data_IF_002753566360
#
_entry.id   IF_002753566360
#
_cell.length_a   1.000
_cell.length_b   1.000
_cell.length_c   1.000
_cell.angle_alpha   90.00
_cell.angle_beta   90.00
_cell.angle_gamma   90.00
#
_symmetry.space_group_name_H-M   'P 1'
#
loop_
_entity.id
_entity.type
_entity.pdbx_description
1 polymer ?
#
# COMPACT_ATOMS: atom_id res chain seq x y z
N UNK A 1 -1.58 -10.50 -10.49
CA UNK A 1 -0.93 -10.12 -11.42
C UNK A 1 -0.65 -8.80 -11.91
N UNK A 2 0.65 -8.03 -11.24
CA UNK A 2 0.83 -6.89 -12.44
C UNK A 2 1.28 -6.52 -13.63
N UNK A 3 1.50 -7.72 -14.45
CA UNK A 3 1.37 -7.78 -16.09
C UNK A 3 0.55 -7.85 -16.73
N UNK A 4 -0.67 -8.28 -15.83
CA UNK A 4 -2.01 -7.88 -16.77
C UNK A 4 -2.61 -7.09 -17.43
N UNK A 5 -2.27 -6.10 -16.81
CA UNK A 5 -2.40 -4.69 -17.31
C UNK A 5 -1.82 -4.36 -18.82
N UNK A 6 -0.72 -4.83 -19.49
CA UNK A 6 -0.03 -5.02 -20.62
C UNK A 6 -0.90 -6.04 -21.46
N UNK A 7 -1.53 -7.00 -20.87
CA UNK A 7 -2.64 -7.77 -22.13
C UNK A 7 -4.37 -7.56 -21.90
N UNK A 8 -4.54 -6.39 -20.94
CA UNK A 8 -5.97 -6.32 -21.23
C UNK A 8 -6.17 -5.47 -22.14
N UNK A 9 -5.54 -4.83 -22.75
CA UNK A 9 -5.91 -3.95 -24.07
C UNK A 9 -6.12 -5.28 -25.65
N UNK A 10 -5.29 -6.12 -25.34
CA UNK A 10 -4.81 -7.47 -26.25
C UNK A 10 -6.04 -8.17 -26.20
N UNK A 11 -6.73 -8.94 -25.06
CA UNK A 11 -7.43 -9.54 -24.69
C UNK A 11 -8.91 -9.54 -25.90
N UNK A 12 -9.20 -7.90 -25.66
CA UNK A 12 -10.50 -8.13 -26.31
C UNK A 12 -10.65 -7.50 -28.09
N UNK A 13 -9.20 -7.48 -28.38
CA UNK A 13 -9.47 -7.20 -29.77
C UNK A 13 -8.85 -9.00 -30.31
N UNK A 14 -8.39 -9.56 -29.19
CA UNK A 14 -8.07 -11.38 -30.01
C UNK A 14 -9.71 -12.43 -30.21
N UNK A 15 -10.06 -11.53 -28.96
CA UNK A 15 -11.36 -12.54 -28.62
C UNK A 15 -12.58 -12.15 -29.36
N UNK A 16 -12.71 -10.84 -30.02
CA UNK A 16 -13.31 -10.41 -31.01
C UNK A 16 -12.79 -10.75 -32.71
N UNK A 17 -11.26 -10.96 -32.85
CA UNK A 17 -10.99 -11.65 -33.82
C UNK A 17 -11.87 -12.97 -34.03
N UNK A 18 -11.38 -13.95 -32.74
CA UNK A 18 -11.62 -15.17 -32.33
C UNK A 18 -13.61 -15.15 -32.95
N UNK A 19 -14.28 -14.38 -32.48
CA UNK A 19 -15.21 -14.23 -32.01
C UNK A 19 -15.81 -14.34 -33.97
N UNK A 20 -15.30 -13.41 -34.49
CA UNK A 20 -15.50 -13.46 -36.14
C UNK A 20 -14.94 -14.69 -36.89
N UNK A 21 -13.88 -15.16 -36.69
CA UNK A 21 -13.45 -16.51 -37.06
C UNK A 21 -14.77 -17.91 -36.91
N UNK A 22 -15.12 -17.84 -35.43
CA UNK A 22 -16.05 -18.85 -35.07
C UNK A 22 -17.39 -18.62 -36.15
N UNK A 23 -17.89 -17.27 -36.34
CA UNK A 23 -19.21 -16.89 -37.02
C UNK A 23 -18.98 -17.73 -38.30
N UNK A 24 -17.85 -17.86 -38.90
CA UNK A 24 -18.08 -18.14 -40.34
C UNK A 24 -17.48 -19.99 -40.31
N UNK A 25 -17.58 -20.36 -39.77
CA UNK A 25 -17.82 -21.64 -39.48
C UNK A 25 -18.96 -22.14 -39.85
N UNK A 26 -18.96 -23.19 -40.87
CA UNK A 26 -20.38 -24.15 -41.35
C UNK A 26 -21.21 -24.90 -40.58
N UNK A 27 -20.19 -25.28 -39.16
CA UNK A 27 -21.04 -26.11 -38.42
C UNK A 27 -22.01 -26.00 -37.54
N UNK A 28 -23.06 -25.53 -37.25
CA UNK A 28 -23.39 -24.88 -36.44
C UNK A 28 -23.24 -25.51 -34.60
N UNK A 29 -23.33 -27.02 -34.57
CA UNK A 29 -22.56 -27.37 -33.16
C UNK A 29 -21.71 -27.24 -32.94
N UNK A 30 -20.55 -27.32 -34.06
CA UNK A 30 -19.27 -26.50 -33.51
C UNK A 30 -18.67 -25.34 -33.19
N UNK A 31 -19.56 -24.53 -34.04
CA UNK A 31 -19.92 -23.23 -33.49
C UNK A 31 -20.19 -22.69 -31.93
N UNK A 32 -21.32 -23.79 -31.60
CA UNK A 32 -21.93 -23.75 -29.85
C UNK A 32 -21.51 -24.33 -29.43
N UNK A 33 -20.00 -24.85 -29.55
CA UNK A 33 -18.99 -26.04 -28.44
C UNK A 33 -18.00 -25.46 -28.40
N UNK A 34 -17.66 -24.59 -29.30
CA UNK A 34 -16.55 -23.18 -29.07
C UNK A 34 -17.02 -22.18 -27.83
N UNK A 35 -18.29 -21.51 -28.39
CA UNK A 35 -18.73 -20.42 -27.26
C UNK A 35 -19.16 -21.15 -25.99
N UNK A 36 -19.49 -22.68 -25.52
CA UNK A 36 -19.65 -23.24 -24.49
C UNK A 36 -18.43 -23.45 -24.19
N UNK A 37 -17.69 -23.90 -24.83
CA UNK A 37 -16.01 -23.95 -24.10
C UNK A 37 -15.55 -22.41 -23.95
N UNK A 38 -15.15 -21.55 -24.66
CA UNK A 38 -15.02 -20.20 -24.30
C UNK A 38 -15.74 -19.67 -22.85
N UNK A 39 -16.72 -19.80 -23.23
CA UNK A 39 -17.49 -19.08 -21.90
C UNK A 39 -17.71 -19.53 -20.65
N UNK A 40 -17.46 -21.00 -20.39
CA UNK A 40 -17.32 -21.68 -19.57
C UNK A 40 -15.64 -21.91 -18.75
N UNK A 41 -14.60 -21.83 -19.71
CA UNK A 41 -13.18 -21.29 -19.28
C UNK A 41 -13.52 -19.96 -18.34
N UNK A 42 -13.77 -19.22 -19.00
CA UNK A 42 -14.08 -17.44 -18.77
C UNK A 42 -14.48 -17.52 -17.37
N UNK A 43 -15.65 -17.96 -17.18
CA UNK A 43 -16.50 -18.47 -16.09
C UNK A 43 -15.90 -19.21 -14.94
N UNK A 44 -15.21 -20.08 -15.06
CA UNK A 44 -14.40 -20.70 -14.84
C UNK A 44 -12.77 -19.76 -14.01
N UNK A 45 -12.20 -19.65 -14.91
CA UNK A 45 -11.23 -18.83 -14.83
C UNK A 45 -11.23 -17.05 -13.79
N UNK A 46 -12.50 -16.53 -14.07
CA UNK A 46 -13.04 -15.83 -12.92
C UNK A 46 -13.39 -16.21 -11.14
N UNK A 47 -13.85 -17.37 -11.60
CA UNK A 47 -14.43 -17.79 -10.29
C UNK A 47 -12.91 -18.52 -9.15
N UNK A 48 -12.42 -18.57 -10.04
CA UNK A 48 -10.69 -19.27 -9.77
C UNK A 48 -10.39 -17.98 -9.16
N UNK A 49 -9.73 -17.47 -10.07
CA UNK A 49 -9.42 -15.80 -10.00
C UNK A 49 -9.98 -15.15 -8.41
N UNK A 50 -11.70 -15.27 -8.32
CA UNK A 50 -12.37 -14.26 -7.27
C UNK A 50 -11.86 -14.84 -5.54
N UNK A 51 -11.18 -16.44 -6.23
CA UNK A 51 -11.50 -17.23 -4.65
C UNK A 51 -10.00 -17.50 -4.35
N UNK A 52 -9.02 -16.78 -5.62
CA UNK A 52 -7.32 -16.84 -5.41
C UNK A 52 -7.37 -15.83 -4.21
N UNK A 53 -5.75 -15.92 -4.23
CA UNK A 53 -5.08 -14.83 -3.15
C UNK A 53 -5.07 -13.68 -3.97
N UNK A 54 -5.01 -13.84 -4.99
CA UNK A 54 -4.63 -12.69 -6.13
C UNK A 54 -5.44 -11.75 -5.87
N UNK A 55 -6.77 -11.83 -5.68
CA UNK A 55 -8.37 -10.79 -5.63
C UNK A 55 -7.89 -9.64 -4.79
N UNK A 56 -7.70 -8.72 -5.43
CA UNK A 56 -7.73 -7.15 -4.07
C UNK A 56 -8.79 -6.87 -4.06
N UNK A 57 -10.00 -7.04 -5.13
CA UNK A 57 -10.84 -6.48 -4.78
C UNK A 57 -12.01 -6.73 -3.56
N UNK A 58 -13.01 -6.37 -3.05
CA UNK A 58 -13.89 -6.70 -2.14
C UNK A 58 -15.53 -6.33 -1.97
N UNK A 59 -16.38 -6.72 -2.00
CA UNK A 59 -18.13 -6.45 -1.80
C UNK A 59 -18.36 -4.91 -1.91
N UNK A 60 -18.51 -4.40 -2.64
CA UNK A 60 -18.97 -2.94 -2.26
C UNK A 60 -19.98 -2.63 -1.16
N UNK A 61 -20.69 -3.87 -0.29
CA UNK A 61 -21.27 -3.85 0.86
C UNK A 61 -20.81 -3.47 2.11
N UNK A 62 -19.39 -4.29 1.75
CA UNK A 62 -18.58 -3.82 2.78
C UNK A 62 -17.80 -2.07 2.75
N UNK A 63 -17.95 -1.55 1.70
CA UNK A 63 -17.35 -0.40 1.78
C UNK A 63 -18.26 1.06 3.01
N UNK A 64 -19.56 0.75 2.70
CA UNK A 64 -20.51 1.81 3.78
C UNK A 64 -19.59 0.96 5.30
N UNK A 65 -19.56 0.01 5.66
CA UNK A 65 -19.17 -0.30 6.80
C UNK A 65 -17.73 -0.06 7.30
N UNK A 66 -17.11 -0.40 6.33
CA UNK A 66 -15.51 0.06 6.45
C UNK A 66 -15.19 1.39 6.31
N UNK A 67 -15.79 2.27 5.66
CA UNK A 67 -15.83 3.67 5.64
C UNK A 67 -16.27 4.29 6.69
N UNK A 68 -17.40 3.73 7.74
CA UNK A 68 -17.61 4.32 8.83
C UNK A 68 -16.71 4.19 9.99
N UNK A 69 -16.05 3.07 9.96
CA UNK A 69 -15.17 2.53 11.19
C UNK A 69 -13.54 3.48 11.03
N UNK A 70 -13.30 3.39 9.35
CA UNK A 70 -12.50 4.45 8.95
C UNK A 70 -12.44 5.77 10.12
N UNK A 71 -14.04 6.23 9.66
CA UNK A 71 -13.80 7.83 9.93
C UNK A 71 -14.51 7.79 10.99
N UNK A 72 -14.49 6.75 12.14
CA UNK A 72 -14.77 7.09 13.21
C UNK A 72 -13.29 7.16 13.91
N UNK A 73 -12.50 6.12 13.24
CA UNK A 73 -11.11 6.55 13.74
C UNK A 73 -10.52 7.75 13.80
N UNK A 74 -10.66 8.20 12.34
CA UNK A 74 -9.83 9.58 11.22
C UNK A 74 -10.56 10.55 11.05
N UNK A 75 -11.79 10.68 11.72
CA UNK A 75 -12.42 11.64 10.60
C UNK A 75 -12.99 11.83 9.38
N UNK A 76 -13.12 12.23 8.98
CA UNK A 76 -13.42 12.44 6.97
C UNK A 76 -12.22 12.35 6.85
N UNK A 77 -12.75 11.25 5.78
CA UNK A 77 -11.71 10.18 4.72
C UNK A 77 -11.71 11.09 2.98
N UNK A 78 -10.68 10.97 2.65
CA UNK A 78 -10.47 11.47 1.15
C UNK A 78 -10.80 11.00 0.05
N UNK A 79 -10.87 9.55 0.36
CA UNK A 79 -10.75 8.47 -0.11
C UNK A 79 -12.31 7.63 -1.56
N UNK A 80 -12.17 7.73 -2.38
CA UNK A 80 -13.39 7.77 -3.14
C UNK A 80 -13.46 6.25 -3.11
N UNK A 81 -15.00 5.54 -3.18
CA UNK A 81 -15.08 4.01 -2.80
C UNK A 81 -14.61 2.74 -3.65
N UNK A 82 -13.71 3.59 -5.12
CA UNK A 82 -12.64 2.40 -5.58
C UNK A 82 -11.96 2.53 -4.95
N UNK A 83 -11.13 3.55 -4.28
CA UNK A 83 -9.72 2.65 -3.60
C UNK A 83 -10.11 2.26 -2.22
N UNK A 84 -11.31 2.44 -1.24
CA UNK A 84 -11.66 1.29 -0.49
C UNK A 84 -12.62 0.06 -0.84
N UNK A 85 -12.67 -0.29 -1.86
CA UNK A 85 -12.58 -1.75 -2.22
C UNK A 85 -12.04 -2.12 -3.18
N UNK A 86 -10.74 -1.66 -2.71
CA UNK A 86 -9.26 -2.25 -3.11
C UNK A 86 -8.60 -2.96 -1.49
N UNK A 87 -8.12 -3.91 -1.28
CA UNK A 87 -7.62 -4.70 -0.03
C UNK A 87 -6.36 -3.90 0.09
N UNK A 88 -5.61 -3.77 -0.87
CA UNK A 88 -4.17 -3.05 -0.74
C UNK A 88 -4.26 -1.19 -0.17
N UNK A 89 -4.97 -0.94 -0.94
CA UNK A 89 -5.74 0.80 -0.56
C UNK A 89 -6.24 0.60 0.62
N UNK A 90 -6.93 -0.33 0.89
CA UNK A 90 -7.57 -0.74 2.44
C UNK A 90 -6.47 -0.58 3.42
N UNK A 91 -5.34 -1.24 3.26
CA UNK A 91 -4.55 -1.01 4.24
C UNK A 91 -3.93 0.66 4.33
N UNK A 92 -3.87 0.89 3.26
CA UNK A 92 -3.11 2.32 2.98
C UNK A 92 -4.01 3.30 3.89
N UNK A 93 -5.37 3.03 3.40
CA UNK A 93 -6.99 4.07 3.51
C UNK A 93 -6.45 4.43 5.42
N UNK A 94 -6.12 3.55 5.99
CA UNK A 94 -5.81 3.79 7.57
C UNK A 94 -4.12 4.15 7.60
N UNK A 95 -2.77 4.29 7.23
CA UNK A 95 -1.94 4.55 6.95
C UNK A 95 -1.93 5.74 6.34
N UNK A 96 -2.42 5.97 5.58
CA UNK A 96 -2.17 7.61 4.45
C UNK A 96 -2.86 8.56 5.84
N UNK A 97 -3.87 8.35 6.59
CA UNK A 97 -3.97 9.84 7.87
C UNK A 97 -3.24 9.38 8.57
N UNK A 98 -2.66 8.29 8.97
CA UNK A 98 -1.06 8.59 9.62
C UNK A 98 0.00 8.97 9.06
N UNK A 99 0.17 9.20 8.21
CA UNK A 99 1.17 9.30 7.54
C UNK A 99 1.27 11.31 7.38
N UNK A 100 0.15 11.41 6.90
CA UNK A 100 -0.42 13.05 7.14
C UNK A 100 -0.43 13.55 8.23
N UNK A 101 -1.47 12.91 9.78
CA UNK A 101 -0.74 13.70 11.01
C UNK A 101 0.74 13.41 11.21
N UNK A 102 1.31 12.91 10.34
CA UNK A 102 2.81 12.75 11.39
C UNK A 102 3.57 13.93 10.77
N UNK A 103 3.06 14.42 9.07
CA UNK A 103 3.89 15.41 8.38
C UNK A 103 3.05 16.63 8.94
N UNK A 104 2.00 16.80 9.04
CA UNK A 104 1.29 18.07 9.47
C UNK A 104 2.14 18.48 10.70
N UNK A 105 2.49 18.14 11.75
CA UNK A 105 3.39 18.58 13.08
C UNK A 105 4.54 18.41 12.51
N UNK A 106 5.23 17.96 11.64
CA UNK A 106 6.44 18.35 10.86
C UNK A 106 6.62 19.63 10.21
N UNK A 107 5.73 19.86 9.61
CA UNK A 107 5.77 20.64 8.45
C UNK A 107 5.59 22.12 9.04
N UNK A 108 4.83 21.71 10.12
CA UNK A 108 4.67 23.37 10.89
C UNK A 108 5.87 23.93 11.64
N UNK A 109 6.79 22.70 12.06
CA UNK A 109 7.79 22.95 12.84
C UNK A 109 9.22 22.78 12.40
N UNK A 110 9.39 22.61 11.81
CA UNK A 110 10.34 22.35 10.23
C UNK A 110 11.15 22.93 9.70
N UNK A 111 11.46 24.18 9.53
CA UNK A 111 11.93 24.83 8.27
C UNK A 111 12.48 24.69 7.39
N UNK A 112 12.69 23.35 6.50
CA UNK A 112 12.75 22.48 5.25
C UNK A 112 12.06 21.46 4.66
N UNK A 113 12.34 21.02 3.90
CA UNK A 113 11.11 19.87 3.24
C UNK A 113 11.23 18.54 3.82
N UNK A 114 9.94 18.03 4.39
CA UNK A 114 10.13 16.79 5.12
C UNK A 114 10.72 16.01 3.96
N UNK A 115 11.84 14.51 4.43
CA UNK A 115 11.85 13.35 3.81
C UNK A 115 11.17 12.31 3.92
N UNK A 116 10.35 11.86 3.01
CA UNK A 116 9.45 10.50 3.29
C UNK A 116 9.94 10.13 2.30
N UNK A 117 11.15 8.50 3.22
CA UNK A 117 11.12 7.21 2.67
C UNK A 117 10.16 6.47 2.46
N UNK A 118 9.20 5.48 1.37
CA UNK A 118 8.79 4.25 1.17
C UNK A 118 9.27 3.61 -0.08
N UNK A 119 8.74 2.24 0.02
CA UNK A 119 8.56 2.03 -1.21
C UNK A 119 7.48 1.53 -1.64
N UNK A 120 6.49 2.12 -1.23
CA UNK A 120 5.21 2.40 -1.63
C UNK A 120 4.50 3.18 -2.19
N UNK A 121 5.09 3.55 -4.03
CA UNK A 121 4.75 4.51 -4.49
C UNK A 121 3.53 5.05 -4.96
N UNK A 122 2.56 4.53 -4.10
CA UNK A 122 1.25 4.05 -4.25
C UNK A 122 -0.41 5.28 -3.88
N UNK A 123 -1.09 4.95 -3.54
CA UNK A 123 -2.69 5.77 -2.87
C UNK A 123 -1.44 6.65 -1.55
N UNK A 124 -0.85 6.31 -1.11
CA UNK A 124 0.03 7.05 0.77
C UNK A 124 0.30 8.31 -0.01
N UNK A 125 1.49 8.27 -1.31
CA UNK A 125 2.11 9.54 -1.60
C UNK A 125 1.43 10.49 -2.50
N UNK A 126 0.44 10.07 -3.18
CA UNK A 126 -0.45 10.71 -3.69
C UNK A 126 -1.41 11.68 -3.09
N UNK A 127 -1.86 11.11 -1.86
CA UNK A 127 -2.47 11.93 -1.54
C UNK A 127 -1.45 12.97 -0.33
N UNK A 128 -0.69 12.24 0.12
CA UNK A 128 0.40 13.34 0.96
C UNK A 128 0.77 14.23 0.13
N UNK A 129 1.23 13.86 -1.35
CA UNK A 129 1.88 15.31 -2.13
C UNK A 129 0.83 16.26 -2.39
N UNK A 130 -0.65 15.67 -2.59
CA UNK A 130 -1.87 16.59 -2.68
C UNK A 130 -2.06 17.64 -1.19
N UNK A 131 -1.51 16.88 -0.35
CA UNK A 131 -1.67 17.60 1.02
C UNK A 131 -0.51 18.78 1.15
N UNK A 132 0.40 17.86 1.09
CA UNK A 132 2.19 19.06 1.34
C UNK A 132 2.79 19.07 -0.23
N UNK A 133 2.36 19.77 -1.31
CA UNK A 133 2.72 19.70 -2.28
C UNK A 133 4.21 20.97 -1.84
N UNK A 134 5.08 20.76 -2.49
CA UNK A 134 6.69 21.47 -1.97
C UNK A 134 7.18 21.50 -0.85
N UNK A 135 5.95 20.57 0.00
CA UNK A 135 6.97 20.58 1.64
C UNK A 135 7.37 19.73 2.32
N UNK A 136 6.92 18.54 1.19
CA UNK A 136 7.51 16.75 1.17
C UNK A 136 8.53 16.48 0.11
N UNK A 137 9.83 15.96 0.49
CA UNK A 137 10.19 14.98 -0.81
C UNK A 137 10.41 13.68 -0.42
N UNK A 138 9.54 13.00 -1.33
CA UNK A 138 9.62 11.48 -1.56
C UNK A 138 10.96 11.09 -1.79
N UNK A 139 11.55 9.64 -0.76
CA UNK A 139 12.93 8.90 -1.85
C UNK A 139 12.13 7.43 -1.38
N UNK A 140 12.01 7.12 -2.86
CA UNK A 140 11.30 6.44 -3.64
C UNK A 140 12.44 4.93 -2.97
N UNK A 141 12.44 3.81 -2.66
CA UNK A 141 12.99 2.45 -2.67
C UNK A 141 13.26 2.31 -3.48
N UNK A 142 12.59 1.69 -4.68
CA UNK A 142 12.23 1.18 -5.83
C UNK A 142 12.58 1.75 -6.97
N UNK A 143 12.69 3.08 -7.06
CA UNK A 143 12.69 3.63 -8.18
C UNK A 143 11.64 4.02 -9.10
N UNK A 144 10.61 4.10 -8.75
CA UNK A 144 9.35 4.06 -9.58
C UNK A 144 9.12 5.50 -9.40
N UNK A 145 9.33 6.17 -8.88
CA UNK A 145 8.87 7.82 -8.83
C UNK A 145 9.92 8.57 -8.41
N UNK A 146 11.32 8.39 -7.96
CA UNK A 146 12.27 8.89 -7.47
C UNK A 146 13.58 7.94 -7.83
N UNK A 147 14.64 8.23 -8.69
CA UNK A 147 15.18 7.69 -8.97
C UNK A 147 16.90 7.73 -8.07
N UNK A 148 17.25 8.62 -7.24
CA UNK A 148 17.73 9.42 -6.69
C UNK A 148 18.86 8.05 -6.02
N UNK A 149 18.21 7.29 -5.36
CA UNK A 149 18.73 6.00 -4.65
C UNK A 149 19.41 5.48 -5.65
N UNK A 150 18.62 4.95 -6.37
CA UNK A 150 19.18 4.02 -7.80
C UNK A 150 20.56 4.45 -8.64
N UNK A 151 20.59 5.78 -9.05
CA UNK A 151 21.61 6.46 -9.45
C UNK A 151 22.90 6.50 -8.68
N UNK A 152 22.64 6.82 -7.52
CA UNK A 152 23.92 7.03 -6.68
C UNK A 152 24.42 5.61 -6.23
N UNK A 153 23.64 4.57 -5.93
CA UNK A 153 24.23 3.39 -5.57
C UNK A 153 24.92 2.40 -6.54
N UNK A 154 26.40 1.49 -6.68
CA UNK A 154 26.50 0.78 -7.28
C UNK A 154 25.41 -0.80 -7.29
N UNK A 155 25.70 -1.35 -9.15
CA UNK A 155 24.46 -2.43 -8.69
C UNK A 155 24.48 -3.55 -7.96
N UNK A 156 25.65 -3.75 -7.32
CA UNK A 156 25.83 -4.85 -5.80
C UNK A 156 24.70 -4.45 -5.32
N UNK A 157 24.59 -3.62 -5.09
CA UNK A 157 23.24 -3.16 -3.79
C UNK A 157 22.40 -2.64 -4.10
N UNK A 158 21.82 -2.92 -5.68
CA UNK A 158 20.39 -2.43 -6.05
C UNK A 158 20.03 -3.95 -6.37
N UNK A 159 19.16 -4.64 -5.21
CA UNK A 159 17.97 -5.54 -5.27
C UNK A 159 16.51 -5.21 -6.72
N UNK A 160 16.54 -6.38 -7.74
CA UNK A 160 15.50 -6.08 -8.45
C UNK A 160 14.50 -6.76 -8.39
N UNK A 161 13.26 -6.58 -8.24
CA UNK A 161 11.88 -7.10 -7.59
C UNK A 161 10.37 -7.09 -9.01
N UNK A 162 9.73 -7.32 -8.56
CA UNK A 162 8.43 -7.52 -8.92
C UNK A 162 8.24 -5.71 -8.67
N UNK A 163 8.50 -4.94 -7.86
CA UNK A 163 8.50 -3.69 -6.82
C UNK A 163 9.18 -2.45 -7.45
N UNK A 164 10.11 -2.84 -8.40
CA UNK A 164 11.22 -1.68 -8.93
C UNK A 164 12.79 -2.37 -8.67
N UNK A 165 13.37 -1.54 -9.00
CA UNK A 165 14.70 -1.12 -8.82
C UNK A 165 15.30 -0.77 -7.83
N UNK A 166 16.54 -1.23 -6.30
CA UNK A 166 16.30 -0.03 -5.43
C UNK A 166 17.07 -1.03 -3.99
N UNK A 167 17.70 -0.66 -3.24
CA UNK A 167 17.84 -0.73 -1.93
C UNK A 167 16.60 -1.58 -0.79
N UNK A 168 17.04 -2.45 -0.30
CA UNK A 168 15.92 -2.97 0.77
C UNK A 168 16.48 -2.17 1.65
N UNK A 169 15.10 -1.29 2.12
CA UNK A 169 14.80 -0.11 3.53
C UNK A 169 15.81 -1.02 4.48
N UNK A 170 16.01 -2.71 5.06
CA UNK A 170 16.38 -2.63 6.12
C UNK A 170 18.29 -2.19 6.01
N UNK A 171 18.76 -2.58 4.57
CA UNK A 171 20.33 -2.37 4.17
C UNK A 171 20.12 -1.07 4.01
N UNK A 172 19.21 -0.38 3.53
CA UNK A 172 19.07 1.30 3.80
C UNK A 172 19.64 2.02 5.16
N UNK A 173 18.62 1.60 6.03
CA UNK A 173 18.60 1.97 7.50
C UNK A 173 20.08 1.68 8.13
N UNK A 174 20.59 0.69 7.67
CA UNK A 174 22.00 0.24 8.47
C UNK A 174 23.22 0.94 7.83
N UNK A 175 23.12 1.33 6.63
CA UNK A 175 23.95 2.47 6.02
C UNK A 175 23.91 3.77 6.07
N UNK A 176 23.50 4.27 6.99
CA UNK A 176 23.03 5.74 6.77
C UNK A 176 24.12 6.82 6.12
N UNK A 177 24.84 6.27 6.14
CA UNK A 177 26.39 7.32 5.77
C UNK A 177 26.22 6.90 3.86
N UNK A 178 25.47 5.83 3.69
CA UNK A 178 24.76 5.73 2.10
C UNK A 178 24.71 7.65 1.63
N UNK A 179 23.23 7.11 2.64
CA UNK A 179 23.10 8.97 2.08
C UNK A 179 23.36 10.04 1.89
N UNK A 180 24.49 10.29 3.28
CA UNK A 180 25.36 11.93 2.86
C UNK A 180 26.21 11.73 1.77
N UNK A 181 26.75 10.32 1.76
CA UNK A 181 27.90 10.30 0.13
C UNK A 181 26.91 10.38 -0.78
N UNK A 182 25.21 10.20 -1.52
CA UNK A 182 24.64 10.63 -2.47
C UNK A 182 24.06 12.07 -2.37
N UNK A 183 24.56 12.78 -1.24
CA UNK A 183 23.92 14.30 -1.01
C UNK A 183 22.32 14.27 -0.79
N UNK A 184 21.98 13.06 -0.09
CA UNK A 184 20.67 12.58 -0.01
C UNK A 184 20.10 13.20 1.65
N UNK A 185 19.76 13.91 2.07
CA UNK A 185 19.03 14.09 3.36
C UNK A 185 18.46 12.84 4.15
N UNK A 186 18.93 12.33 5.28
CA UNK A 186 18.46 11.37 6.22
C UNK A 186 16.78 11.55 5.84
N UNK A 187 16.15 10.30 6.06
CA UNK A 187 14.61 10.47 5.87
C UNK A 187 13.93 10.82 7.20
N UNK A 188 13.09 12.01 7.51
CA UNK A 188 12.65 12.60 8.87
C UNK A 188 11.56 11.06 9.21
N UNK A 189 10.46 10.81 8.07
CA UNK A 189 9.83 9.90 8.26
C UNK A 189 9.69 8.78 7.51
N UNK A 190 9.57 7.34 8.04
CA UNK A 190 9.82 5.87 7.12
C UNK A 190 8.34 5.43 7.09
N UNK A 191 8.01 5.21 6.09
CA UNK A 191 6.66 3.99 6.36
C UNK A 191 6.71 2.72 5.25
N UNK A 192 6.13 2.15 5.86
CA UNK A 192 5.74 0.60 4.98
C UNK A 192 4.86 -0.55 5.60
N UNK A 193 5.29 -1.53 4.82
CA UNK A 193 4.35 -2.79 5.21
C UNK A 193 5.33 -4.28 6.31
N UNK A 194 4.83 -4.84 6.73
CA UNK A 194 5.29 -6.34 7.64
C UNK A 194 6.64 -5.49 8.18
N UNK A 195 5.40 -4.96 9.39
CA UNK A 195 6.81 -4.90 10.58
C UNK A 195 7.04 -6.17 11.40
N UNK A 196 7.93 -6.78 11.47
CA UNK A 196 8.47 -7.13 12.53
C UNK A 196 9.54 -6.95 13.52
N UNK A 197 9.65 -7.88 14.43
CA UNK A 197 10.56 -7.50 15.55
C UNK A 197 12.26 -7.52 14.69
N UNK A 198 12.52 -7.99 13.73
CA UNK A 198 14.12 -7.59 13.15
C UNK A 198 14.08 -6.04 12.35
N UNK A 199 12.58 -5.59 11.75
CA UNK A 199 12.70 -4.35 11.38
C UNK A 199 12.11 -3.09 12.62
N UNK A 200 11.46 -3.65 13.38
CA UNK A 200 11.33 -2.78 14.32
C UNK A 200 12.78 -2.77 15.40
N UNK A 201 13.91 -3.67 15.24
CA UNK A 201 15.09 -3.44 15.71
C UNK A 201 16.06 -2.55 15.16
N UNK A 202 16.03 -2.87 13.75
CA UNK A 202 16.80 -1.95 12.68
C UNK A 202 16.38 -0.43 12.64
N UNK A 203 14.82 -0.03 12.42
CA UNK A 203 14.67 0.87 12.18
C UNK A 203 15.50 1.85 14.00
N UNK A 204 14.85 1.55 15.21
CA UNK A 204 15.33 1.98 16.25
C UNK A 204 16.77 2.05 16.42
N UNK A 205 17.40 1.10 16.01
CA UNK A 205 19.08 1.48 15.69
C UNK A 205 19.93 2.25 15.00
N UNK A 206 18.70 2.39 13.60
CA UNK A 206 18.65 3.72 13.06
C UNK A 206 18.16 5.04 13.52
N UNK A 207 18.13 5.03 14.99
CA UNK A 207 17.40 6.63 15.58
C UNK A 207 15.93 6.88 14.95
N UNK A 208 15.04 5.51 14.53
CA UNK A 208 13.39 5.88 14.27
C UNK A 208 12.66 5.02 15.30
N UNK A 209 11.63 5.95 15.69
CA UNK A 209 10.71 5.58 16.86
C UNK A 209 9.37 5.28 15.78
N UNK A 210 8.82 4.30 16.00
CA UNK A 210 7.71 3.63 15.53
C UNK A 210 6.20 4.07 16.66
N UNK A 211 5.48 5.26 15.60
CA UNK A 211 4.51 6.26 16.19
C UNK A 211 3.07 5.64 15.83
N UNK A 212 3.13 4.65 14.75
CA UNK A 212 1.90 4.27 14.48
C UNK A 212 2.22 2.73 14.00
N UNK A 213 1.37 1.90 14.15
CA UNK A 213 1.15 0.44 13.81
C UNK A 213 -0.12 -0.03 13.27
N UNK A 214 0.02 -0.64 12.45
CA UNK A 214 -1.15 -1.55 11.90
C UNK A 214 -0.47 -2.91 11.82
N UNK A 215 -1.89 -3.72 12.23
CA UNK A 215 -1.90 -5.68 12.32
C UNK A 215 -3.32 -5.95 11.62
N UNK A 216 -3.35 -7.10 12.01
CA UNK A 216 -4.57 -8.12 12.07
C UNK A 216 -4.62 -8.68 10.55
N UNK A 217 -6.35 -8.95 10.35
CA UNK A 217 -6.52 -9.79 9.17
C UNK A 217 -7.02 -8.83 7.91
N UNK A 218 -7.21 -8.96 6.80
CA UNK A 218 -7.60 -8.41 5.73
C UNK A 218 -8.86 -9.50 4.50
N UNK A 219 -8.62 -10.25 5.95
CA UNK A 219 -9.97 -11.42 4.93
C UNK A 219 -11.29 -10.96 5.09
N UNK A 220 -11.54 -11.12 3.95
CA UNK A 220 -13.13 -10.83 3.60
C UNK A 220 -14.42 -11.95 4.40
N UNK A 221 -15.27 -11.42 5.47
CA UNK A 221 -16.08 -12.64 5.96
C UNK A 221 -16.87 -13.34 4.54
N UNK A 222 -16.87 -12.99 3.41
CA UNK A 222 -17.72 -13.81 2.24
C UNK A 222 -16.72 -14.99 1.25
N UNK A 223 -16.84 -15.64 1.69
CA UNK A 223 -16.40 -17.06 1.80
C UNK A 223 -15.84 -16.95 -0.11
N UNK A 224 -16.34 -16.59 -0.74
CA UNK A 224 -16.12 -16.69 -2.16
C UNK A 224 -15.22 -15.35 -2.76
N UNK A 225 -15.06 -14.39 -2.06
CA UNK A 225 -14.37 -13.82 -2.04
C UNK A 225 -12.53 -13.93 -1.17
N UNK A 226 -12.42 -14.78 -0.68
CA UNK A 226 -11.02 -15.27 0.04
C UNK A 226 -9.78 -15.11 -0.17
N UNK A 227 -9.62 -13.60 -1.09
CA UNK A 227 -8.72 -12.54 -1.37
C UNK A 227 -7.60 -12.24 0.22
N UNK A 228 -6.33 -12.52 0.01
CA UNK A 228 -5.52 -12.39 1.53
C UNK A 228 -4.99 -10.94 1.17
N UNK A 229 -5.10 -9.72 1.85
CA UNK A 229 -4.63 -9.10 1.97
C UNK A 229 -3.63 -8.66 3.23
N UNK A 230 -2.56 -7.98 3.02
CA UNK A 230 -1.63 -8.12 3.89
C UNK A 230 -2.39 -6.46 4.62
N UNK A 231 -2.72 -6.56 6.23
CA UNK A 231 -3.24 -5.02 7.05
C UNK A 231 -1.85 -4.92 7.69
N UNK A 232 -0.39 -4.95 7.08
CA UNK A 232 0.96 -4.86 8.55
C UNK A 232 1.30 -3.78 7.90
N UNK A 233 1.39 -2.83 8.60
CA UNK A 233 1.86 -1.20 8.33
C UNK A 233 2.24 -0.73 9.27
N UNK A 234 2.75 0.24 9.17
CA UNK A 234 3.72 1.34 10.12
C UNK A 234 4.60 2.67 9.63
N UNK A 235 4.29 3.64 10.46
CA UNK A 235 4.92 4.80 10.55
C UNK A 235 6.22 5.03 11.30
N UNK A 236 7.26 5.14 11.09
CA UNK A 236 8.36 5.30 11.93
C UNK A 236 9.04 6.93 11.76
N UNK A 237 9.53 7.50 12.73
CA UNK A 237 10.01 9.41 12.81
C UNK A 237 11.21 8.75 13.12
N UNK A 238 11.92 9.87 12.97
CA UNK A 238 13.11 10.45 13.37
C UNK A 238 13.18 10.21 15.27
N UNK A 239 13.79 10.37 16.02
CA UNK A 239 14.07 10.13 17.60
C UNK A 239 13.63 11.20 18.09
N UNK A 240 14.20 12.60 17.74
CA UNK A 240 14.34 14.01 18.06
C UNK A 240 13.43 14.61 17.26
N UNK A 241 12.53 14.36 16.38
CA UNK A 241 11.42 14.44 15.70
C UNK A 241 9.96 14.34 16.23
N UNK A 242 10.24 13.08 17.26
CA UNK A 242 8.66 12.39 17.51
C UNK A 242 7.97 13.11 18.66
N UNK A 243 8.57 14.30 19.73
CA UNK A 243 7.65 15.20 19.85
C UNK A 243 7.06 16.20 19.50
N UNK A 244 7.31 16.48 18.17
CA UNK A 244 6.85 17.31 17.23
C UNK A 244 5.43 16.85 16.86
N UNK A 245 4.85 15.49 16.47
CA UNK A 245 3.96 15.15 16.38
C UNK A 245 2.61 14.51 17.01
N UNK A 246 1.49 14.63 16.74
CA UNK A 246 0.68 14.14 17.55
C UNK A 246 -0.35 13.46 17.21
N UNK A 247 -0.26 12.25 17.00
CA UNK A 247 -1.20 10.78 16.07
C UNK A 247 -2.13 10.84 17.02
N UNK A 248 -3.62 11.22 16.17
CA UNK A 248 -4.65 10.64 16.93
C UNK A 248 -4.57 8.86 17.42
N UNK A 249 -4.49 8.42 16.86
CA UNK A 249 -4.19 6.89 17.18
C UNK A 249 -2.70 6.58 16.49
N UNK A 250 -2.15 5.68 17.86
CA UNK A 250 -0.95 5.26 17.20
C UNK A 250 -0.87 3.71 17.19
N UNK A 251 -2.24 3.15 17.03
CA UNK A 251 -1.99 1.39 17.08
C UNK A 251 -3.74 1.17 16.18
N UNK A 252 -3.75 0.52 15.26
CA UNK A 252 -4.86 -0.17 14.55
C UNK A 252 -4.72 -1.46 14.22
N UNK A 253 -5.92 -2.46 14.84
CA UNK A 253 -6.10 -3.83 14.82
C UNK A 253 -7.14 -3.96 13.46
N UNK A 254 -6.93 -4.75 12.06
CA UNK A 254 -7.85 -5.54 11.06
C UNK A 254 -8.25 -6.66 11.76
N UNK A 255 -9.67 -7.21 11.17
CA UNK A 255 -10.33 -6.12 11.08
C UNK A 255 -10.64 -4.77 11.89
N UNK A 256 -11.25 -3.58 11.68
CA UNK A 256 -11.15 -2.62 12.24
C UNK A 256 -12.43 -2.97 13.69
N UNK A 257 -11.61 -3.65 14.88
CA UNK A 257 -12.22 -4.26 16.24
C UNK A 257 -11.74 -3.24 16.66
N UNK A 258 -12.44 -1.86 16.87
CA UNK A 258 -12.32 -0.87 17.86
C UNK A 258 -12.23 -1.71 19.14
N UNK A 259 -11.42 -1.68 20.28
CA UNK A 259 -11.59 -1.80 21.68
C UNK A 259 -11.42 -1.15 22.15
N UNK A 260 -12.72 -0.25 22.75
CA UNK A 260 -12.59 1.11 23.38
C UNK A 260 -11.84 1.54 24.73
N UNK A 261 -11.33 0.14 25.19
CA UNK A 261 -11.07 0.24 26.44
C UNK A 261 -9.06 0.55 26.88
N UNK A 262 -8.56 1.18 25.34
CA UNK A 262 -7.34 1.32 25.50
C UNK A 262 -6.97 2.86 25.72
N UNK A 263 -8.32 3.80 25.57
CA UNK A 263 -7.90 4.91 25.72
C UNK A 263 -7.81 5.42 27.07
N UNK A 264 -8.66 4.68 27.60
CA UNK A 264 -8.17 5.01 29.54
C UNK A 264 -7.05 4.60 30.01
N UNK A 265 -6.02 3.76 29.29
CA UNK A 265 -5.28 3.36 29.74
C UNK A 265 -3.83 4.07 29.88
N UNK A 266 -3.71 5.36 29.01
CA UNK A 266 -2.80 6.15 28.36
C UNK A 266 -3.45 7.45 29.63
N UNK A 267 -4.23 7.88 30.11
CA UNK A 267 -4.83 8.95 30.66
C UNK A 267 -4.57 8.28 32.79
N UNK A 268 -4.15 6.99 33.03
CA UNK A 268 -3.52 7.02 33.90
C UNK A 268 -2.48 7.12 34.60
N UNK A 269 -1.47 6.73 33.66
CA UNK A 269 0.10 7.11 33.83
C UNK A 269 0.74 8.29 33.50
N UNK A 270 0.14 9.29 34.04
CA UNK A 270 0.43 11.05 34.37
C UNK A 270 0.25 10.91 36.10
#
# INVERSE_FOLDING_TARGET
MPAGRFVVPVVPFLALLAAFAIERLPWAPLRAGIVVVAVGSGLWATVDFARGNENTGRPHLELARTRAVLEEAWGPLPFVAAELANRAHLRDSSLTPAVQAALDGLVATVDRPIVLLSGQAGMVPFHVFQAHYGKVRFLDLYGLTDDALVRCLPERNLGRSIFGVGPSEGWLLAHPEVLERCGIAPPDVVYGVNTNAAKRDALRKAGYAIVYEQVGSLRSPYSFFSGAGNPHAYVAIREELVGRVQLPVSRVVFPLEFHPDRQAQSSRRR
#
